data_IF_724478277282
#
_entry.id   IF_724478277282
#
_cell.length_a   1.000
_cell.length_b   1.000
_cell.length_c   1.000
_cell.angle_alpha   90.00
_cell.angle_beta   90.00
_cell.angle_gamma   90.00
#
_symmetry.space_group_name_H-M   'P 1'
#
loop_
_entity.id
_entity.type
_entity.pdbx_description
1 polymer ?
#
# COMPACT_ATOMS: atom_id res chain seq x y z
N UNK A 1 53.80 -36.77 -5.14
CA UNK A 1 52.84 -37.31 -4.79
C UNK A 1 52.22 -35.98 -3.46
N UNK A 2 51.21 -35.45 -3.75
CA UNK A 2 50.51 -35.10 -2.55
C UNK A 2 51.33 -33.68 -1.82
N UNK A 3 50.79 -32.46 -1.90
CA UNK A 3 50.47 -32.08 -1.91
C UNK A 3 49.44 -31.39 -0.49
N UNK A 4 49.42 -30.25 0.53
CA UNK A 4 48.55 -29.49 0.70
C UNK A 4 49.34 -28.42 1.71
N UNK A 5 48.71 -27.17 1.74
CA UNK A 5 47.87 -26.42 2.94
C UNK A 5 49.36 -25.41 3.41
N UNK A 6 49.72 -24.02 2.92
CA UNK A 6 49.86 -23.22 3.76
C UNK A 6 49.64 -22.02 3.05
N UNK A 7 48.21 -21.45 3.31
CA UNK A 7 47.77 -19.73 3.72
C UNK A 7 47.66 -19.03 2.70
N UNK A 8 46.87 -19.22 1.81
CA UNK A 8 45.98 -17.79 0.96
C UNK A 8 44.80 -17.40 2.39
N UNK A 9 45.68 -16.20 2.93
CA UNK A 9 44.83 -15.58 3.90
C UNK A 9 43.51 -14.79 3.09
N UNK A 10 42.97 -15.27 2.76
CA UNK A 10 41.40 -14.46 2.37
C UNK A 10 40.96 -14.17 3.10
N UNK A 11 41.30 -12.55 3.87
CA UNK A 11 40.06 -11.97 4.78
C UNK A 11 38.57 -11.93 4.00
N UNK A 12 37.85 -13.17 4.34
CA UNK A 12 36.74 -12.96 4.00
C UNK A 12 36.07 -12.05 5.59
N UNK A 13 36.10 -10.72 4.81
CA UNK A 13 34.95 -9.53 5.34
C UNK A 13 33.64 -9.56 5.39
N UNK A 14 33.27 -10.54 6.35
CA UNK A 14 32.05 -10.24 6.42
C UNK A 14 30.93 -9.25 5.92
N UNK A 15 30.68 -9.47 4.47
CA UNK A 15 30.08 -8.43 3.73
C UNK A 15 28.29 -8.50 4.86
N UNK A 16 28.47 -8.01 5.99
CA UNK A 16 27.44 -7.74 6.61
C UNK A 16 26.70 -6.96 5.72
N UNK A 17 25.31 -6.94 5.17
CA UNK A 17 24.07 -6.08 4.50
C UNK A 17 24.25 -4.98 5.08
N UNK A 18 24.91 -4.01 4.25
CA UNK A 18 24.67 -2.57 4.40
C UNK A 18 23.28 -2.61 4.52
N UNK A 19 23.07 -2.25 6.23
CA UNK A 19 21.67 -1.94 6.59
C UNK A 19 21.83 -0.31 6.65
N UNK A 20 21.88 0.46 5.34
CA UNK A 20 21.40 1.49 5.80
C UNK A 20 20.43 2.11 6.40
N UNK A 21 20.85 2.35 7.19
CA UNK A 21 20.03 2.66 8.81
C UNK A 21 19.09 3.85 8.82
N UNK A 22 18.20 3.53 7.57
CA UNK A 22 17.09 4.37 7.47
C UNK A 22 15.76 4.55 9.02
N UNK A 23 16.83 4.96 10.02
CA UNK A 23 15.71 5.11 10.74
C UNK A 23 15.31 6.70 10.12
N UNK A 24 13.85 6.38 9.98
CA UNK A 24 12.79 7.17 9.62
C UNK A 24 13.00 8.53 10.93
N UNK A 25 13.85 9.69 10.94
CA UNK A 25 13.95 10.67 11.69
C UNK A 25 12.28 11.29 12.12
N UNK A 26 11.48 11.03 11.48
CA UNK A 26 10.47 11.12 11.38
C UNK A 26 9.43 11.31 12.70
N UNK A 27 10.13 12.69 13.57
CA UNK A 27 9.53 13.00 14.87
C UNK A 27 8.81 14.18 14.57
N UNK A 28 7.33 14.02 15.34
CA UNK A 28 6.10 15.11 14.66
C UNK A 28 7.29 16.78 14.98
N UNK A 29 7.05 17.56 14.17
CA UNK A 29 7.37 19.06 14.68
C UNK A 29 6.66 19.84 15.68
N UNK A 30 5.29 18.90 15.74
CA UNK A 30 4.44 19.60 15.91
C UNK A 30 3.96 18.74 17.23
N UNK A 31 3.35 19.14 18.61
CA UNK A 31 2.31 18.88 19.41
C UNK A 31 1.05 18.43 19.07
N UNK A 32 0.21 17.42 18.88
CA UNK A 32 -1.46 17.35 17.94
C UNK A 32 -2.20 18.67 18.78
N UNK A 33 -1.70 19.44 19.63
CA UNK A 33 -2.83 20.35 20.16
C UNK A 33 -2.45 21.60 19.20
N UNK A 34 -1.31 21.51 18.59
CA UNK A 34 -0.65 22.65 17.70
C UNK A 34 -1.10 22.49 16.02
N UNK A 35 -1.93 21.41 15.76
CA UNK A 35 -2.07 21.40 14.78
C UNK A 35 -3.82 21.59 14.63
N UNK A 36 -3.88 22.19 13.61
CA UNK A 36 -4.92 23.36 13.11
C UNK A 36 -5.97 22.88 12.10
N UNK A 37 -6.66 21.82 12.50
CA UNK A 37 -7.81 21.15 10.74
C UNK A 37 -8.82 21.95 10.93
N UNK A 38 -9.06 23.01 10.21
CA UNK A 38 -10.10 23.54 9.71
C UNK A 38 -11.30 23.03 8.25
N UNK A 39 -12.48 22.68 8.69
CA UNK A 39 -13.32 22.68 7.30
C UNK A 39 -13.69 23.73 6.48
N UNK A 40 -12.88 23.91 5.23
CA UNK A 40 -13.08 25.37 4.50
C UNK A 40 -13.62 24.92 3.02
N UNK A 41 -14.51 25.85 2.90
CA UNK A 41 -14.56 25.56 0.99
C UNK A 41 -13.88 25.90 0.52
N UNK A 42 -13.55 25.34 -0.75
CA UNK A 42 -12.41 26.01 -1.36
C UNK A 42 -12.10 27.28 -1.98
N UNK A 43 -13.24 27.78 -2.62
CA UNK A 43 -13.12 29.32 -2.27
C UNK A 43 -12.52 30.39 -1.38
N UNK A 44 -12.80 29.73 0.25
CA UNK A 44 -12.15 30.04 1.28
C UNK A 44 -10.53 29.52 1.07
N UNK A 45 -10.60 28.24 1.11
CA UNK A 45 -9.21 28.32 1.61
C UNK A 45 -8.37 28.69 0.59
N UNK A 46 -8.35 28.88 -0.77
CA UNK A 46 -7.60 29.98 -1.88
C UNK A 46 -7.28 31.44 -1.37
N UNK A 47 -7.90 31.69 -0.79
CA UNK A 47 -7.97 33.00 -0.24
C UNK A 47 -7.22 32.96 0.81
N UNK A 48 -7.35 31.72 1.87
CA UNK A 48 -6.38 32.11 3.10
C UNK A 48 -5.19 31.34 2.28
N UNK A 49 -4.94 30.45 1.27
CA UNK A 49 -3.68 30.02 1.14
C UNK A 49 -2.57 31.37 0.26
N UNK A 50 -3.50 32.16 -0.44
CA UNK A 50 -3.13 33.09 -1.25
C UNK A 50 -2.50 34.07 -0.03
N UNK A 51 -3.75 34.84 1.60
CA UNK A 51 -2.73 35.49 2.35
C UNK A 51 -1.75 34.64 3.46
N UNK A 52 -1.06 33.67 2.76
CA UNK A 52 -0.66 32.75 3.48
C UNK A 52 -0.96 32.30 5.35
N UNK A 53 -2.47 32.04 5.09
CA UNK A 53 -2.60 32.09 6.34
C UNK A 53 -3.33 30.30 7.10
N UNK A 54 -2.99 29.65 5.06
CA UNK A 54 -3.44 28.29 5.51
C UNK A 54 -2.24 27.65 5.14
N UNK A 55 -1.64 26.71 5.70
CA UNK A 55 -0.23 26.18 4.71
C UNK A 55 -0.74 24.92 3.65
N UNK A 56 -2.11 24.04 4.17
CA UNK A 56 -2.40 23.34 3.09
C UNK A 56 -3.65 22.68 3.13
N UNK A 57 -4.10 22.15 1.90
CA UNK A 57 -5.40 22.11 1.62
C UNK A 57 -5.34 20.50 1.08
N UNK A 58 -6.06 19.60 1.95
CA UNK A 58 -5.66 18.83 2.00
C UNK A 58 -7.15 17.63 1.04
N UNK A 59 -6.79 17.04 0.84
CA UNK A 59 -8.00 16.48 -0.64
C UNK A 59 -8.47 16.52 -1.45
N UNK A 60 -7.84 18.08 -1.86
CA UNK A 60 -8.23 18.45 -3.37
C UNK A 60 -7.05 19.94 -3.71
N UNK A 61 -7.79 20.39 -4.73
CA UNK A 61 -6.92 21.56 -5.19
C UNK A 61 -7.82 22.93 -5.39
N UNK A 62 -7.86 23.64 -4.33
CA UNK A 62 -8.80 24.63 -4.02
C UNK A 62 -8.17 26.51 -4.93
N UNK A 63 -6.97 26.25 -6.24
CA UNK A 63 -6.47 26.80 -6.93
C UNK A 63 -6.98 26.65 -8.04
N UNK A 64 -7.77 25.29 -8.25
CA UNK A 64 -7.86 24.79 -9.61
C UNK A 64 -9.11 25.61 -10.31
N UNK A 65 -9.78 26.11 -9.30
CA UNK A 65 -10.88 27.38 -10.15
C UNK A 65 -10.58 28.86 -10.16
N UNK A 66 -9.42 29.07 -9.47
CA UNK A 66 -9.29 30.14 -9.47
C UNK A 66 -7.77 30.81 -9.97
N UNK A 67 -8.24 31.29 -10.59
CA UNK A 67 -7.15 32.85 -11.29
C UNK A 67 -6.49 33.44 -10.39
N UNK A 68 -5.70 32.82 -9.37
CA UNK A 68 -4.99 33.60 -8.29
C UNK A 68 -3.65 34.38 -8.87
N UNK A 69 -3.11 35.40 -9.94
CA UNK A 69 -2.79 36.33 -9.88
C UNK A 69 -1.54 36.91 -8.80
N UNK A 70 -0.20 37.03 -8.29
CA UNK A 70 0.15 37.26 -7.26
C UNK A 70 -0.19 36.85 -5.88
N UNK A 71 -0.23 35.76 -5.61
CA UNK A 71 -0.61 35.08 -4.53
C UNK A 71 0.82 34.03 -3.95
N UNK A 72 0.87 34.30 -2.22
CA UNK A 72 1.83 33.43 -2.28
C UNK A 72 2.61 32.19 -2.75
N UNK A 73 3.53 31.66 -3.11
CA UNK A 73 4.05 30.97 -3.47
C UNK A 73 3.69 29.62 -2.95
N UNK A 74 2.99 28.88 -4.43
CA UNK A 74 2.97 27.55 -3.78
C UNK A 74 3.62 26.20 -4.03
N UNK A 75 3.48 24.81 -3.70
CA UNK A 75 4.04 24.01 -4.22
C UNK A 75 2.51 22.93 -4.28
N UNK A 76 2.51 22.04 -5.17
CA UNK A 76 1.66 20.94 -5.76
C UNK A 76 2.42 19.58 -5.33
N UNK A 77 1.39 19.20 -4.55
CA UNK A 77 1.60 17.58 -4.61
C UNK A 77 0.74 16.67 -5.35
N UNK A 78 1.11 15.63 -5.79
CA UNK A 78 0.05 14.81 -7.06
C UNK A 78 -0.14 13.19 -6.54
N UNK A 79 -0.97 12.78 -6.41
CA UNK A 79 -1.16 11.72 -6.13
C UNK A 79 -2.36 10.82 -6.80
N UNK A 80 -1.94 9.48 -6.84
CA UNK A 80 -3.32 8.69 -7.52
C UNK A 80 -4.42 8.71 -6.96
N UNK A 81 -5.68 9.64 -8.07
CA UNK A 81 -7.01 9.80 -7.56
C UNK A 81 -7.66 8.80 -7.80
N UNK A 82 -7.77 8.25 -9.12
CA UNK A 82 -8.75 7.19 -9.97
C UNK A 82 -8.03 6.65 -11.15
N UNK A 83 -7.98 5.92 -11.42
CA UNK A 83 -8.20 5.10 -12.91
C UNK A 83 -9.08 5.26 -13.82
N UNK A 84 -8.90 5.79 -14.92
CA UNK A 84 -10.15 5.38 -16.38
C UNK A 84 -9.88 3.96 -16.79
N UNK A 85 -11.27 3.40 -17.28
CA UNK A 85 -10.88 2.21 -17.49
C UNK A 85 -11.86 2.09 -18.48
N UNK A 86 -11.72 1.39 -19.80
CA UNK A 86 -12.76 1.02 -20.82
C UNK A 86 -13.19 -0.50 -21.02
N UNK A 87 -14.21 -0.15 -20.96
CA UNK A 87 -15.09 -1.76 -21.12
C UNK A 87 -16.25 -1.35 -22.23
N UNK A 88 -16.22 -3.11 -22.58
CA UNK A 88 -17.31 -3.21 -24.22
C UNK A 88 -18.49 -3.34 -23.14
N UNK A 89 -19.39 -2.72 -23.94
CA UNK A 89 -21.03 -3.01 -24.10
C UNK A 89 -21.45 -4.70 -23.81
N UNK A 90 -22.59 -4.56 -23.16
CA UNK A 90 -23.16 -6.21 -23.22
C UNK A 90 -23.05 -6.83 -24.61
N UNK A 91 -23.37 -6.14 -25.30
CA UNK A 91 -23.54 -6.89 -27.00
C UNK A 91 -22.10 -7.14 -27.61
N UNK A 92 -21.17 -5.65 -27.06
CA UNK A 92 -20.12 -5.87 -27.99
C UNK A 92 -18.72 -7.12 -27.52
N UNK A 93 -19.36 -7.50 -25.58
CA UNK A 93 -18.71 -8.34 -25.50
C UNK A 93 -19.05 -10.01 -25.81
N UNK A 94 -20.26 -10.05 -26.37
CA UNK A 94 -20.76 -11.41 -27.62
C UNK A 94 -19.71 -11.36 -28.35
N UNK A 95 -18.75 -10.29 -29.18
CA UNK A 95 -18.10 -10.34 -30.08
C UNK A 95 -16.69 -11.19 -29.94
N UNK A 96 -16.32 -11.86 -31.16
CA UNK A 96 -15.06 -12.48 -30.83
C UNK A 96 -13.88 -12.16 -30.52
N UNK A 97 -13.09 -12.63 -29.35
CA UNK A 97 -12.07 -11.81 -29.13
C UNK A 97 -11.14 -10.72 -29.72
N UNK A 98 -11.11 -11.26 -30.89
CA UNK A 98 -9.92 -10.67 -31.52
C UNK A 98 -10.76 -9.43 -32.39
N UNK A 99 -12.13 -9.46 -32.28
CA UNK A 99 -12.87 -7.62 -32.39
C UNK A 99 -12.78 -6.95 -31.30
N UNK A 100 -13.59 -7.96 -30.16
CA UNK A 100 -13.11 -6.87 -29.13
C UNK A 100 -12.36 -6.57 -28.77
N UNK A 101 -10.81 -7.37 -28.80
CA UNK A 101 -9.44 -6.54 -28.54
C UNK A 101 -9.45 -4.89 -29.56
N UNK A 102 -9.69 -5.15 -31.08
CA UNK A 102 -9.90 -4.19 -32.13
C UNK A 102 -10.81 -2.97 -31.56
N UNK A 103 -11.60 -3.10 -31.06
CA UNK A 103 -12.47 -2.37 -30.50
C UNK A 103 -12.01 -1.55 -29.14
N UNK A 104 -11.05 -1.77 -28.22
CA UNK A 104 -10.52 -1.62 -27.20
C UNK A 104 -9.27 -0.76 -27.80
N UNK A 105 -8.51 -1.31 -28.18
CA UNK A 105 -7.09 -0.92 -29.09
C UNK A 105 -7.64 0.32 -29.60
N UNK A 106 -8.80 0.91 -30.48
CA UNK A 106 -8.95 2.03 -31.27
C UNK A 106 -9.70 2.82 -30.02
N UNK A 107 -9.96 2.19 -28.78
CA UNK A 107 -10.56 3.75 -28.03
C UNK A 107 -9.52 4.19 -27.48
N UNK A 108 -8.61 3.02 -27.14
CA UNK A 108 -6.91 3.46 -26.56
C UNK A 108 -6.56 4.51 -27.42
N UNK A 109 -6.63 4.29 -28.61
CA UNK A 109 -5.75 5.12 -29.82
C UNK A 109 -6.22 6.48 -29.77
N UNK A 110 -7.76 6.78 -29.97
CA UNK A 110 -8.47 7.45 -30.11
C UNK A 110 -7.99 8.61 -28.81
N UNK A 111 -8.01 7.80 -27.41
CA UNK A 111 -7.72 8.31 -26.35
C UNK A 111 -6.01 8.77 -25.88
N UNK A 112 -5.19 8.23 -26.56
CA UNK A 112 -4.05 8.83 -26.69
C UNK A 112 -3.62 9.68 -27.67
N UNK A 113 -4.75 10.12 -28.49
CA UNK A 113 -4.56 11.24 -29.49
C UNK A 113 -4.59 12.73 -28.79
N UNK A 114 -6.31 12.41 -28.05
CA UNK A 114 -6.85 13.31 -26.79
C UNK A 114 -5.93 13.67 -26.24
N UNK A 115 -5.64 12.77 -25.42
CA UNK A 115 -4.15 13.08 -24.47
C UNK A 115 -3.05 13.95 -24.76
N UNK A 116 -2.57 14.06 -25.85
CA UNK A 116 -1.05 14.39 -26.88
C UNK A 116 -1.95 16.21 -26.94
N UNK A 117 -3.20 16.29 -26.63
CA UNK A 117 -3.61 17.98 -26.78
C UNK A 117 -3.91 18.34 -25.51
N UNK A 118 -3.59 17.62 -24.49
CA UNK A 118 -3.16 18.38 -22.96
C UNK A 118 -4.68 18.36 -22.07
N UNK A 119 -5.36 17.81 -21.49
CA UNK A 119 -6.54 17.86 -20.57
C UNK A 119 -6.91 17.29 -19.16
N UNK A 120 -7.13 17.88 -18.29
CA UNK A 120 -7.66 17.88 -17.03
C UNK A 120 -7.18 17.03 -16.24
N UNK A 121 -5.82 17.12 -16.24
CA UNK A 121 -5.16 16.06 -14.79
C UNK A 121 -4.96 14.53 -15.25
N UNK A 122 -5.37 14.04 -16.30
CA UNK A 122 -5.58 12.81 -17.37
C UNK A 122 -4.41 12.61 -17.72
N UNK A 123 -3.56 11.30 -17.12
CA UNK A 123 -2.51 11.17 -17.73
C UNK A 123 -2.53 9.51 -18.40
N UNK A 124 -2.68 9.64 -19.87
CA UNK A 124 -2.83 8.65 -20.49
C UNK A 124 -1.57 7.38 -20.27
N UNK A 125 -2.03 6.00 -19.93
CA UNK A 125 -1.39 5.07 -19.40
C UNK A 125 -1.83 3.75 -19.56
N UNK A 126 -1.91 3.16 -20.55
CA UNK A 126 -2.63 1.99 -21.07
C UNK A 126 -2.41 0.69 -20.27
N UNK A 127 -2.18 1.04 -18.77
CA UNK A 127 -1.45 -0.20 -18.11
C UNK A 127 -1.96 -0.36 -16.78
N UNK A 128 -2.22 -0.95 -15.79
CA UNK A 128 -3.18 -1.43 -14.88
C UNK A 128 -2.03 -0.52 -13.73
N UNK A 129 -0.57 -0.69 -13.93
CA UNK A 129 0.26 -0.79 -12.67
C UNK A 129 1.27 0.60 -13.28
N UNK A 130 0.57 1.76 -12.37
CA UNK A 130 1.49 3.24 -12.64
C UNK A 130 2.64 3.46 -11.89
N UNK A 131 3.24 4.55 -12.27
CA UNK A 131 4.37 5.17 -11.40
C UNK A 131 4.28 5.59 -10.18
N UNK A 132 3.09 5.53 -9.73
CA UNK A 132 2.63 5.41 -8.36
C UNK A 132 2.76 3.82 -7.28
N UNK A 133 2.88 3.02 -7.73
CA UNK A 133 3.33 1.89 -7.00
C UNK A 133 4.65 1.23 -6.97
N UNK A 134 5.19 0.68 -6.06
CA UNK A 134 7.03 0.40 -6.20
C UNK A 134 6.82 -0.99 -7.10
N UNK A 135 6.17 -1.50 -7.41
CA UNK A 135 6.14 -2.71 -8.33
C UNK A 135 6.06 -2.30 -9.95
N UNK A 136 6.01 -1.13 -10.07
CA UNK A 136 6.25 -0.03 -11.17
C UNK A 136 7.31 -0.46 -12.08
N UNK A 137 8.40 -0.54 -11.49
CA UNK A 137 9.84 -1.06 -12.10
C UNK A 137 10.09 -2.35 -12.71
N UNK A 138 8.95 -3.18 -12.10
CA UNK A 138 8.66 -4.89 -12.59
C UNK A 138 7.92 -4.74 -14.12
N UNK A 139 7.71 -3.66 -14.26
CA UNK A 139 6.16 -3.68 -14.89
C UNK A 139 6.70 -2.42 -16.28
N UNK A 140 7.56 -1.54 -16.34
CA UNK A 140 7.71 -0.49 -16.72
C UNK A 140 8.06 -0.58 -18.44
N UNK A 141 8.60 -2.17 -18.74
CA UNK A 141 8.80 -2.44 -20.16
C UNK A 141 7.21 -2.74 -20.88
N UNK A 142 5.96 -2.95 -20.03
CA UNK A 142 5.01 -3.75 -20.37
C UNK A 142 4.18 -2.51 -20.58
N UNK A 143 4.43 -1.59 -19.20
CA UNK A 143 3.33 -0.23 -19.53
C UNK A 143 3.74 0.68 -20.96
N UNK A 144 5.65 0.84 -21.27
CA UNK A 144 5.77 1.25 -22.03
C UNK A 144 5.34 0.19 -23.45
N UNK A 145 5.27 -0.70 -23.50
CA UNK A 145 4.84 -1.96 -24.73
C UNK A 145 3.12 -1.44 -25.39
N UNK A 146 2.63 -1.07 -24.32
CA UNK A 146 0.94 -0.94 -24.54
C UNK A 146 0.78 0.55 -24.56
N UNK A 147 2.01 1.59 -24.09
CA UNK A 147 1.76 2.85 -24.91
C UNK A 147 2.10 3.14 -26.24
N UNK A 148 3.14 1.87 -26.64
CA UNK A 148 3.81 2.44 -27.95
C UNK A 148 2.34 1.37 -28.84
N UNK A 149 1.98 0.43 -28.45
CA UNK A 149 0.90 -0.50 -29.11
C UNK A 149 -0.39 0.65 -29.60
N UNK A 150 -0.76 1.10 -28.95
CA UNK A 150 -1.52 2.13 -28.47
C UNK A 150 -1.56 3.31 -29.59
N UNK A 151 -0.46 4.27 -29.56
CA UNK A 151 0.18 5.28 -30.19
C UNK A 151 0.46 4.50 -31.93
N UNK A 152 0.31 3.49 -32.31
CA UNK A 152 0.65 2.67 -33.83
C UNK A 152 -0.92 2.30 -34.54
N UNK A 153 -1.62 2.44 -33.98
CA UNK A 153 -2.89 2.14 -33.96
C UNK A 153 -3.95 3.19 -34.05
N UNK A 154 -3.70 3.91 -35.80
CA UNK A 154 -4.89 4.69 -35.75
C UNK A 154 -6.32 4.29 -36.46
N UNK A 155 -6.96 3.77 -35.68
CA UNK A 155 -7.77 3.12 -35.68
C UNK A 155 -9.20 4.30 -35.90
N UNK A 156 -9.90 4.29 -36.62
CA UNK A 156 -11.40 4.84 -36.75
C UNK A 156 -12.28 3.67 -36.05
N UNK A 157 -13.41 4.45 -34.89
CA UNK A 157 -14.37 3.58 -34.56
C UNK A 157 -14.31 3.05 -33.14
N UNK A 158 -15.09 3.52 -32.15
CA UNK A 158 -14.78 2.88 -31.02
C UNK A 158 -16.32 2.98 -30.25
N UNK A 159 -17.12 2.28 -31.41
CA UNK A 159 -18.83 2.00 -30.53
C UNK A 159 -18.64 0.33 -30.07
N UNK A 160 -19.55 0.58 -29.16
CA UNK A 160 -19.34 -0.16 -28.04
C UNK A 160 -18.09 -0.63 -27.43
N UNK A 161 -17.42 0.69 -26.98
CA UNK A 161 -16.84 0.91 -25.66
C UNK A 161 -17.31 1.94 -24.60
N UNK A 162 -17.76 1.56 -23.66
CA UNK A 162 -17.83 2.22 -22.11
C UNK A 162 -16.32 2.94 -21.42
N UNK A 163 -16.59 4.57 -21.15
CA UNK A 163 -15.28 4.74 -20.26
C UNK A 163 -15.73 5.09 -18.61
N UNK A 164 -15.16 4.49 -18.36
CA UNK A 164 -15.62 4.36 -16.33
C UNK A 164 -14.24 5.08 -15.83
N UNK A 165 -15.04 6.02 -14.29
CA UNK A 165 -13.77 6.17 -13.89
C UNK A 165 -13.80 5.22 -12.33
N UNK A 166 -12.79 4.88 -11.44
CA UNK A 166 -12.74 4.23 -10.59
C UNK A 166 -11.48 4.55 -9.62
N UNK A 167 -12.58 5.54 -8.50
CA UNK A 167 -11.31 5.84 -7.40
C UNK A 167 -10.41 4.95 -6.71
N UNK A 168 -9.40 5.31 -6.63
CA UNK A 168 -8.27 4.04 -5.49
C UNK A 168 -9.05 4.17 -4.60
N UNK A 169 -9.91 4.94 -3.60
CA UNK A 169 -10.17 4.60 -2.48
C UNK A 169 -11.08 3.11 -1.97
N UNK A 170 -11.96 2.97 -3.49
CA UNK A 170 -12.42 2.23 -3.54
C UNK A 170 -12.29 0.87 -4.17
N UNK A 171 -10.92 0.81 -4.38
CA UNK A 171 -10.25 -0.13 -4.53
C UNK A 171 -9.42 -0.80 -3.59
N UNK A 172 -8.67 -0.26 -2.18
CA UNK A 172 -8.25 -0.58 -1.19
C UNK A 172 -9.14 -1.03 -0.48
N UNK A 173 -9.99 0.14 -0.60
CA UNK A 173 -11.68 -0.30 1.03
C UNK A 173 -11.18 0.14 2.02
N UNK A 174 -11.95 0.36 2.80
CA UNK A 174 -12.31 0.63 4.71
C UNK A 174 -11.53 -0.52 4.91
N UNK A 175 -10.15 0.41 5.53
CA UNK A 175 -9.48 -1.01 6.57
C UNK A 175 -10.61 -1.73 7.90
N UNK A 176 -10.05 -2.97 7.76
CA UNK A 176 -11.55 -3.53 8.40
C UNK A 176 -11.53 -3.51 9.67
N UNK A 177 -10.19 -2.95 10.30
CA UNK A 177 -10.37 -2.48 11.76
C UNK A 177 -9.41 -1.22 11.90
N UNK A 178 -9.69 -0.03 11.55
CA UNK A 178 -9.10 1.75 11.62
C UNK A 178 -7.94 1.32 12.86
N UNK A 179 -7.67 0.72 14.23
CA UNK A 179 -6.36 1.09 14.57
C UNK A 179 -5.47 -0.28 14.86
N UNK A 180 -5.73 -1.42 14.67
CA UNK A 180 -4.42 -2.66 14.42
C UNK A 180 -3.71 -2.01 13.10
N UNK A 181 -3.97 -1.65 12.03
CA UNK A 181 -3.46 -1.00 11.07
C UNK A 181 -3.43 0.07 10.65
N UNK A 182 -3.08 1.25 10.93
CA UNK A 182 -3.12 3.08 10.34
C UNK A 182 -2.49 2.80 8.87
N UNK A 183 -2.50 1.56 8.25
CA UNK A 183 -2.16 1.05 6.87
C UNK A 183 -2.88 -0.10 6.50
N UNK A 184 -3.36 0.44 5.35
CA UNK A 184 -4.12 -1.07 3.82
C UNK A 184 -3.23 -2.18 4.53
N UNK A 185 -3.48 -3.44 4.61
CA UNK A 185 -2.73 -4.72 3.65
C UNK A 185 -1.76 -4.24 3.40
N UNK A 186 -0.41 -3.90 3.10
CA UNK A 186 0.54 -3.47 2.85
C UNK A 186 0.67 -3.35 1.13
N UNK A 187 0.32 -4.81 0.70
CA UNK A 187 -0.26 -5.10 -0.81
C UNK A 187 -0.95 -4.56 -1.12
N UNK A 188 -2.01 -3.39 -0.75
CA UNK A 188 -3.55 -2.87 -1.12
C UNK A 188 -2.98 -1.60 -2.02
N UNK A 189 -1.10 -1.16 -1.69
CA UNK A 189 -1.03 0.26 -2.23
C UNK A 189 -0.05 -0.79 -3.44
N UNK A 190 0.36 -1.88 -3.85
CA UNK A 190 0.72 -2.55 -4.95
C UNK A 190 -0.37 -2.51 -6.46
N UNK A 191 0.50 -2.19 -7.41
CA UNK A 191 -0.11 -2.09 -8.56
C UNK A 191 -0.69 -3.25 -9.43
N UNK A 192 0.01 -4.87 -9.05
CA UNK A 192 -0.83 -5.93 -8.97
C UNK A 192 -2.00 -6.25 -8.62
N UNK A 193 -2.02 -5.55 -7.14
CA UNK A 193 -3.37 -5.36 -6.43
C UNK A 193 -4.80 -4.63 -6.71
N UNK A 194 -4.52 -3.45 -7.44
CA UNK A 194 -4.84 -2.42 -7.97
C UNK A 194 -5.57 -3.34 -9.39
N UNK A 195 -4.76 -3.40 -10.41
CA UNK A 195 -5.17 -4.41 -11.38
C UNK A 195 -5.76 -5.38 -11.45
N UNK A 196 -6.21 -6.31 -10.17
CA UNK A 196 -6.89 -7.42 -10.05
C UNK A 196 -8.39 -6.61 -9.44
N UNK A 197 -7.99 -5.97 -8.45
CA UNK A 197 -9.56 -5.04 -8.08
C UNK A 197 -10.28 -4.52 -9.37
N UNK A 198 -9.27 -3.81 -9.89
CA UNK A 198 -10.32 -3.11 -11.45
C UNK A 198 -10.57 -3.99 -12.52
N UNK A 199 -10.29 -5.26 -13.03
CA UNK A 199 -10.02 -6.44 -14.25
C UNK A 199 -10.66 -7.60 -13.48
N UNK A 200 -10.63 -7.88 -12.14
CA UNK A 200 -10.96 -9.07 -11.99
C UNK A 200 -12.44 -9.83 -12.39
N UNK A 201 -13.65 -8.61 -12.97
CA UNK A 201 -15.07 -9.06 -13.15
C UNK A 201 -15.10 -9.04 -14.33
N UNK A 202 -13.99 -8.41 -15.38
CA UNK A 202 -13.62 -8.60 -16.67
C UNK A 202 -12.59 -9.88 -17.37
N UNK A 203 -12.21 -10.56 -16.62
CA UNK A 203 -10.92 -11.64 -16.74
C UNK A 203 -11.73 -12.54 -17.43
N UNK A 204 -12.78 -13.04 -17.60
CA UNK A 204 -13.63 -13.83 -18.39
C UNK A 204 -13.59 -15.30 -17.90
N UNK A 205 -12.94 -16.02 -18.86
CA UNK A 205 -12.23 -17.46 -18.77
C UNK A 205 -10.95 -17.63 -18.23
N UNK A 206 -10.42 -16.14 -17.90
CA UNK A 206 -9.09 -16.45 -16.80
C UNK A 206 -9.62 -16.03 -15.72
N UNK A 207 -10.79 -15.86 -15.35
CA UNK A 207 -10.97 -15.23 -13.65
C UNK A 207 -10.61 -16.32 -12.55
N UNK A 208 -10.59 -17.65 -12.72
CA UNK A 208 -10.23 -18.62 -11.62
C UNK A 208 -8.80 -19.19 -11.53
N UNK A 209 -8.02 -18.44 -12.73
CA UNK A 209 -6.88 -19.13 -12.84
C UNK A 209 -6.14 -17.16 -12.40
N UNK A 210 -6.51 -16.30 -11.94
CA UNK A 210 -5.80 -15.11 -12.24
C UNK A 210 -6.72 -14.88 -10.50
N UNK A 211 -7.69 -15.65 -9.79
CA UNK A 211 -7.58 -15.34 -8.37
C UNK A 211 -6.86 -16.53 -7.43
N UNK A 212 -6.77 -17.84 -8.30
CA UNK A 212 -5.77 -18.13 -7.64
C UNK A 212 -4.49 -17.85 -7.46
N UNK A 213 -3.79 -17.01 -8.41
CA UNK A 213 -2.21 -16.07 -8.47
C UNK A 213 -2.98 -15.13 -7.16
N UNK A 214 -3.87 -14.09 -7.23
CA UNK A 214 -3.91 -13.25 -6.17
C UNK A 214 -3.93 -13.70 -4.79
N UNK A 215 -5.11 -14.86 -4.69
CA UNK A 215 -4.69 -15.37 -2.86
C UNK A 215 -2.93 -15.74 -2.87
N UNK A 216 -2.40 -16.75 -3.86
CA UNK A 216 -1.54 -16.71 -3.22
C UNK A 216 -0.26 -15.13 -3.06
N UNK A 217 -0.69 -14.52 -3.76
CA UNK A 217 0.54 -13.53 -3.77
C UNK A 217 -0.32 -12.51 -2.24
N UNK A 218 -1.39 -12.68 -2.12
CA UNK A 218 -2.21 -12.28 -0.77
C UNK A 218 -1.79 -13.30 0.62
N UNK A 219 -1.64 -14.30 0.26
CA UNK A 219 -1.74 -15.47 1.95
C UNK A 219 -0.91 -16.32 2.07
N UNK A 220 0.13 -16.50 0.70
CA UNK A 220 1.26 -17.17 1.03
C UNK A 220 0.94 -18.80 0.54
N UNK A 221 -0.13 -18.89 0.28
CA UNK A 221 -0.93 -20.47 0.02
C UNK A 221 -0.16 -20.88 -0.78
N UNK A 222 0.23 -22.46 -1.23
CA UNK A 222 0.32 -22.93 -1.68
C UNK A 222 -0.11 -22.84 -3.22
N UNK A 223 0.78 -22.59 -4.78
CA UNK A 223 -0.05 -22.52 -5.80
C UNK A 223 -0.33 -23.93 -6.27
N UNK A 224 -1.28 -24.63 -6.58
CA UNK A 224 -1.61 -25.95 -7.02
C UNK A 224 -0.40 -26.24 -8.17
N UNK A 225 0.03 -27.41 -8.08
CA UNK A 225 1.25 -28.20 -9.04
C UNK A 225 0.78 -28.06 -9.90
N UNK A 226 -0.30 -28.21 -10.63
CA UNK A 226 -0.99 -27.96 -12.21
C UNK A 226 -0.95 -26.23 -12.84
N UNK A 227 -1.18 -25.39 -11.28
CA UNK A 227 -1.01 -24.17 -11.71
C UNK A 227 0.15 -23.51 -12.70
N UNK A 228 1.35 -23.82 -12.98
CA UNK A 228 2.80 -23.78 -13.25
C UNK A 228 3.23 -24.87 -13.51
N UNK A 229 3.86 -25.57 -14.70
CA UNK A 229 4.59 -26.39 -15.09
C UNK A 229 5.65 -25.93 -15.10
N UNK A 230 5.84 -24.73 -14.98
CA UNK A 230 7.17 -23.58 -15.04
C UNK A 230 7.78 -23.35 -13.65
N UNK A 231 6.48 -23.53 -12.62
CA UNK A 231 6.82 -23.49 -11.34
C UNK A 231 7.93 -24.47 -10.80
N UNK A 232 7.07 -25.73 -10.33
CA UNK A 232 7.77 -27.54 -10.02
C UNK A 232 8.94 -27.41 -11.10
N UNK A 233 9.78 -26.80 -11.95
CA UNK A 233 10.88 -27.13 -12.84
C UNK A 233 11.65 -26.43 -12.17
N UNK A 234 11.33 -25.45 -11.70
CA UNK A 234 12.72 -24.19 -10.91
C UNK A 234 13.02 -24.48 -9.85
N UNK A 235 12.81 -25.52 -8.88
CA UNK A 235 13.18 -25.51 -7.29
C UNK A 235 14.37 -26.80 -8.28
N UNK A 236 14.49 -27.27 -8.82
CA UNK A 236 15.72 -28.44 -8.87
C UNK A 236 16.94 -28.13 -9.90
N UNK A 237 16.88 -26.72 -10.73
CA UNK A 237 17.84 -26.20 -11.44
C UNK A 237 17.88 -24.80 -10.95
N UNK A 238 19.16 -24.45 -10.14
CA UNK A 238 19.35 -22.87 -9.86
C UNK A 238 18.91 -22.14 -9.54
N UNK A 239 18.22 -22.37 -8.46
CA UNK A 239 16.58 -21.34 -7.85
C UNK A 239 16.45 -20.07 -8.33
N UNK A 240 15.91 -19.09 -8.92
CA UNK A 240 15.20 -17.88 -8.44
C UNK A 240 15.27 -17.87 -7.70
N UNK A 241 15.60 -16.45 -7.09
CA UNK A 241 14.83 -15.76 -5.64
C UNK A 241 13.63 -15.64 -5.54
N UNK A 242 13.19 -15.82 -4.20
CA UNK A 242 11.92 -15.99 -4.08
C UNK A 242 11.34 -14.25 -4.79
N UNK A 243 12.22 -13.47 -4.52
CA UNK A 243 11.78 -12.37 -5.63
C UNK A 243 11.09 -12.08 -6.86
N UNK A 244 12.21 -13.31 -7.43
CA UNK A 244 12.04 -13.37 -9.21
C UNK A 244 10.76 -13.88 -9.16
N UNK A 245 10.54 -14.88 -8.65
CA UNK A 245 9.19 -15.87 -8.24
C UNK A 245 7.82 -15.24 -8.30
N UNK A 246 8.31 -14.44 -7.42
CA UNK A 246 7.10 -13.29 -6.98
C UNK A 246 6.70 -12.01 -8.13
N UNK A 247 7.99 -11.79 -8.30
CA UNK A 247 7.33 -10.81 -9.82
C UNK A 247 7.18 -11.37 -11.05
N UNK A 248 7.46 -12.76 -11.28
CA UNK A 248 6.80 -13.72 -12.79
C UNK A 248 4.99 -13.73 -12.40
N UNK A 249 4.58 -14.24 -10.79
CA UNK A 249 3.30 -14.35 -10.72
C UNK A 249 2.66 -13.02 -10.67
N UNK A 250 3.27 -12.02 -9.98
CA UNK A 250 2.28 -10.41 -10.11
C UNK A 250 2.22 -9.89 -11.86
N UNK A 251 3.31 -10.36 -12.39
CA UNK A 251 3.35 -10.28 -14.31
C UNK A 251 2.32 -11.14 -15.25
N UNK A 252 2.16 -12.12 -14.32
CA UNK A 252 1.10 -13.14 -15.13
C UNK A 252 -0.14 -12.91 -15.08
N UNK A 253 -0.55 -12.85 -13.72
CA UNK A 253 -1.69 -12.01 -13.24
C UNK A 253 -2.21 -10.88 -14.31
N UNK A 254 -1.43 -9.76 -14.13
CA UNK A 254 -1.86 -8.48 -14.69
C UNK A 254 -1.87 -9.08 -16.43
N UNK A 255 -1.68 -10.15 -16.70
CA UNK A 255 -1.56 -10.50 -18.13
C UNK A 255 -2.86 -11.32 -18.30
N UNK A 256 -3.13 -11.94 -17.09
CA UNK A 256 -4.33 -12.95 -17.32
C UNK A 256 -5.61 -11.90 -17.54
N UNK A 257 -5.69 -11.26 -16.36
CA UNK A 257 -7.00 -10.03 -16.25
C UNK A 257 -7.28 -9.16 -17.44
N UNK A 258 -5.94 -8.89 -18.54
CA UNK A 258 -5.91 -8.56 -19.66
C UNK A 258 -6.67 -9.15 -20.77
N UNK A 259 -6.24 -10.63 -20.38
CA UNK A 259 -6.54 -11.16 -21.48
C UNK A 259 -8.02 -11.18 -22.53
N UNK A 260 -8.79 -10.91 -22.01
CA UNK A 260 -10.11 -11.46 -22.47
C UNK A 260 -10.71 -10.26 -23.19
N UNK A 261 -9.77 -8.63 -23.24
CA UNK A 261 -10.15 -7.63 -24.20
C UNK A 261 -11.83 -7.90 -23.64
N UNK A 262 -12.31 -7.74 -22.49
CA UNK A 262 -13.33 -7.33 -22.01
C UNK A 262 -13.68 -5.99 -21.31
N UNK A 263 -12.15 -5.42 -20.62
CA UNK A 263 -11.94 -3.90 -20.10
C UNK A 263 -10.15 -3.88 -20.11
N UNK A 264 -9.84 -2.45 -20.46
CA UNK A 264 -8.35 -2.41 -20.57
C UNK A 264 -8.53 -1.03 -19.57
N UNK A 265 -7.28 -0.36 -18.80
CA UNK A 265 -7.39 0.86 -18.45
C UNK A 265 -6.64 1.28 -19.49
N UNK A 266 -6.78 2.73 -19.17
CA UNK A 266 -6.67 3.63 -20.31
C UNK A 266 -5.39 4.67 -19.95
N UNK A 267 -5.87 4.79 -18.49
CA UNK A 267 -4.94 5.69 -17.91
C UNK A 267 -5.47 5.93 -16.62
N UNK A 268 -5.26 7.20 -15.56
CA UNK A 268 -5.38 7.81 -14.57
C UNK A 268 -5.23 8.71 -14.55
N UNK A 269 -6.30 9.52 -13.14
CA UNK A 269 -6.16 10.72 -12.56
C UNK A 269 -5.31 10.94 -11.41
N UNK A 270 -5.19 12.28 -11.75
CA UNK A 270 -4.39 12.75 -10.11
C UNK A 270 -4.66 13.96 -9.31
N UNK A 271 -5.16 12.95 -8.13
CA UNK A 271 -5.29 14.05 -6.99
C UNK A 271 -3.97 15.63 -6.70
N UNK A 272 -4.43 16.59 -7.03
CA UNK A 272 -3.84 18.13 -6.62
C UNK A 272 -4.39 17.74 -5.52
N UNK A 273 -3.05 18.54 -4.64
CA UNK A 273 -2.78 19.10 -3.02
C UNK A 273 -2.08 20.04 -3.56
N UNK A 274 -2.39 21.19 -2.74
CA UNK A 274 -1.75 22.70 -2.88
C UNK A 274 -1.39 23.09 -1.30
N UNK A 275 0.33 23.50 -0.98
CA UNK A 275 0.83 23.76 -0.12
C UNK A 275 0.95 25.33 -0.54
N UNK A 276 0.96 25.45 0.94
CA UNK A 276 2.27 27.09 0.61
C UNK A 276 3.53 27.06 1.28
N UNK A 277 4.50 27.71 0.33
CA UNK A 277 5.81 27.46 0.47
C UNK A 277 6.55 28.75 0.54
N UNK A 278 5.52 30.09 0.64
CA UNK A 278 6.23 30.79 1.06
C UNK A 278 7.27 31.45 2.23
N UNK A 279 8.30 32.13 2.49
CA UNK A 279 9.85 31.77 2.77
C UNK A 279 9.07 31.41 3.89
N UNK A 280 8.48 32.57 5.05
CA UNK A 280 8.62 32.82 6.17
C UNK A 280 6.66 32.19 6.67
N UNK A 281 5.92 32.31 6.11
CA UNK A 281 4.38 31.56 6.21
C UNK A 281 4.44 30.42 5.88
N UNK A 282 4.66 29.48 5.29
CA UNK A 282 5.20 28.36 4.15
C UNK A 282 5.37 27.32 5.15
N UNK A 283 5.04 25.85 4.43
CA UNK A 283 5.64 24.93 4.54
C UNK A 283 7.29 23.95 4.08
N UNK A 284 7.86 23.09 5.10
CA UNK A 284 8.84 22.56 4.08
C UNK A 284 8.83 20.74 5.15
N UNK A 285 9.56 19.95 4.49
CA UNK A 285 10.34 18.78 4.91
C UNK A 285 9.05 18.20 4.32
N UNK A 286 8.16 17.93 3.33
CA UNK A 286 6.62 17.60 3.22
C UNK A 286 6.36 16.43 2.79
N UNK A 287 7.14 15.05 3.27
CA UNK A 287 6.23 13.59 3.03
C UNK A 287 5.06 13.78 2.43
N UNK A 288 4.51 12.74 1.65
CA UNK A 288 3.32 11.98 1.23
C UNK A 288 3.12 11.32 0.75
N UNK A 289 1.94 10.47 0.74
CA UNK A 289 2.07 9.14 0.36
C UNK A 289 1.40 9.10 -1.53
N UNK A 290 1.65 8.42 -1.74
CA UNK A 290 1.71 8.00 -3.53
C UNK A 290 -0.19 7.90 -3.91
N UNK A 291 -1.16 7.81 -3.05
CA UNK A 291 -2.20 7.23 -2.86
C UNK A 291 -3.36 7.99 -1.85
N UNK A 292 -2.96 8.43 -0.65
CA UNK A 292 -3.69 8.83 0.21
C UNK A 292 -2.82 10.65 0.04
N UNK A 293 -1.79 10.87 -0.21
CA UNK A 293 -1.57 12.03 -0.45
C UNK A 293 -1.50 12.82 0.97
N UNK A 294 -1.67 14.35 1.23
CA UNK A 294 -1.57 14.94 1.90
C UNK A 294 -2.50 14.42 3.45
N UNK A 295 -3.42 13.85 3.01
CA UNK A 295 -4.04 12.85 4.10
C UNK A 295 -3.47 12.00 4.78
N UNK A 296 -1.84 11.66 4.67
CA UNK A 296 -1.32 10.45 4.78
C UNK A 296 -0.26 10.51 6.53
N UNK A 297 -0.69 9.78 7.17
CA UNK A 297 0.19 9.68 8.54
C UNK A 297 1.53 10.38 8.01
N UNK A 298 2.34 10.28 6.90
CA UNK A 298 3.70 10.70 6.95
C UNK A 298 3.78 12.30 6.83
N UNK A 299 2.33 12.83 6.41
CA UNK A 299 2.53 14.20 6.16
C UNK A 299 2.67 15.18 7.68
N UNK A 300 1.68 14.81 8.55
CA UNK A 300 1.87 15.20 9.37
C UNK A 300 3.18 15.22 10.30
N UNK A 301 3.63 13.92 10.50
CA UNK A 301 5.23 13.59 10.78
C UNK A 301 6.49 14.54 10.54
N UNK A 302 6.40 14.53 9.13
CA UNK A 302 7.38 15.36 8.06
C UNK A 302 7.50 16.68 7.82
N UNK A 303 6.20 17.51 7.78
CA UNK A 303 5.58 18.98 7.58
C UNK A 303 6.45 19.64 8.57
N UNK A 304 7.46 21.11 8.52
CA UNK A 304 7.66 21.56 9.22
C UNK A 304 7.33 23.01 8.64
N UNK A 305 7.26 23.73 9.46
CA UNK A 305 7.14 25.29 9.27
C UNK A 305 8.63 26.26 8.48
N UNK A 306 8.82 27.14 7.61
CA UNK A 306 9.88 27.66 7.70
C UNK A 306 10.29 28.42 8.67
N UNK A 307 9.99 29.40 8.84
CA UNK A 307 10.65 30.25 9.93
C UNK A 307 10.18 29.50 11.47
N UNK A 308 9.40 28.91 11.63
CA UNK A 308 10.31 27.87 12.91
C UNK A 308 9.62 26.53 12.87
N UNK A 309 10.56 25.81 12.62
CA UNK A 309 10.81 24.50 12.08
C UNK A 309 10.31 23.42 13.53
N UNK A 310 10.12 24.14 14.42
CA UNK A 310 10.23 23.35 15.25
C UNK A 310 9.17 23.50 16.19
N UNK A 311 8.32 25.34 16.28
CA UNK A 311 7.19 25.67 16.87
C UNK A 311 6.26 26.93 16.38
N UNK A 312 5.23 26.40 16.81
CA UNK A 312 3.83 27.40 16.13
C UNK A 312 2.81 26.56 15.47
N UNK A 313 1.71 27.27 14.77
CA UNK A 313 0.61 26.41 14.34
C UNK A 313 0.53 26.35 13.34
N UNK A 314 0.33 24.83 13.14
CA UNK A 314 0.81 24.17 11.44
C UNK A 314 -1.25 24.29 11.47
N UNK A 315 -1.63 24.73 10.16
CA UNK A 315 -3.17 25.45 9.87
C UNK A 315 -3.02 24.64 8.46
N UNK A 316 -4.64 23.40 8.61
CA UNK A 316 -4.65 22.40 7.46
C UNK A 316 -6.29 22.62 7.16
N UNK A 317 -6.57 22.83 5.91
CA UNK A 317 -7.72 22.59 5.75
C UNK A 317 -8.27 21.54 4.58
N UNK A 318 -9.42 21.25 5.06
CA UNK A 318 -10.28 20.02 4.61
C UNK A 318 -12.20 20.76 3.83
N UNK A 319 -11.98 19.90 2.75
CA UNK A 319 -13.22 20.54 1.92
C UNK A 319 -14.40 19.86 3.07
N UNK A 320 -14.57 18.76 3.80
CA UNK A 320 -15.35 18.21 3.86
C UNK A 320 -15.85 18.12 5.56
N UNK A 321 -17.07 18.15 5.54
CA UNK A 321 -17.47 17.93 7.25
C UNK A 321 -16.70 17.08 7.96
N UNK A 322 -16.69 17.20 9.24
CA UNK A 322 -16.50 15.36 9.64
C UNK A 322 -17.92 14.74 9.89
N UNK A 323 -18.20 13.56 9.54
CA UNK A 323 -19.09 13.01 9.03
C UNK A 323 -18.93 11.26 9.76
N UNK A 324 -18.16 10.65 9.76
CA UNK A 324 -17.90 9.43 10.55
C UNK A 324 -17.38 9.95 11.58
N UNK A 325 -17.64 8.58 12.47
CA UNK A 325 -17.39 7.92 14.01
C UNK A 325 -16.41 8.63 14.41
N UNK A 326 -16.25 9.05 15.11
CA UNK A 326 -14.88 9.16 16.63
C UNK A 326 -14.57 7.99 17.36
N UNK A 327 -14.58 6.69 16.44
CA UNK A 327 -14.17 5.54 17.47
C UNK A 327 -13.03 5.03 16.59
N UNK A 328 -12.04 4.42 17.21
CA UNK A 328 -11.10 4.07 16.15
C UNK A 328 -11.63 2.85 15.57
N UNK A 329 -12.85 2.19 15.89
CA UNK A 329 -13.39 1.15 14.98
C UNK A 329 -14.04 1.53 13.90
N UNK A 330 -13.28 1.74 12.75
CA UNK A 330 -14.09 1.58 11.45
C UNK A 330 -14.42 3.25 11.25
N UNK A 331 -14.29 4.33 12.32
CA UNK A 331 -14.17 5.24 12.73
C UNK A 331 -13.08 6.13 11.85
N UNK A 332 -13.21 7.20 11.98
CA UNK A 332 -12.27 8.32 11.42
C UNK A 332 -11.51 8.38 10.25
N UNK A 333 -13.14 7.77 9.26
CA UNK A 333 -12.89 7.43 7.98
C UNK A 333 -13.51 8.38 7.14
N UNK A 334 -13.53 10.11 7.57
CA UNK A 334 -14.06 11.13 7.05
C UNK A 334 -12.07 11.99 6.71
N UNK A 335 -12.19 12.51 5.77
CA UNK A 335 -10.97 13.24 5.45
C UNK A 335 -10.33 14.31 6.86
N UNK A 336 -11.08 14.83 7.48
CA UNK A 336 -11.17 15.73 8.87
C UNK A 336 -10.58 14.06 9.78
N UNK A 337 -11.44 13.89 10.14
CA UNK A 337 -11.11 12.51 11.18
C UNK A 337 -9.71 11.85 10.72
N UNK A 338 -9.73 11.26 9.38
CA UNK A 338 -8.24 11.15 9.19
C UNK A 338 -6.93 11.37 10.00
N UNK A 339 -6.71 12.94 9.44
CA UNK A 339 -5.46 14.29 9.95
C UNK A 339 -5.74 14.29 11.51
N UNK A 340 -7.37 14.19 11.77
CA UNK A 340 -7.24 14.05 13.78
C UNK A 340 -6.50 12.94 14.20
N UNK A 341 -6.60 11.06 13.55
CA UNK A 341 -6.34 10.33 14.10
C UNK A 341 -4.77 10.54 13.35
N UNK A 342 -4.34 10.62 12.38
CA UNK A 342 -2.93 11.00 11.75
C UNK A 342 -1.91 12.02 13.11
N UNK A 343 -2.60 13.09 13.63
CA UNK A 343 -2.25 13.86 14.55
C UNK A 343 -1.65 12.78 16.05
N UNK A 344 -3.05 12.23 16.50
CA UNK A 344 -2.89 12.52 17.73
C UNK A 344 -2.71 10.79 18.00
N UNK A 345 -2.71 9.86 17.03
CA UNK A 345 -2.58 8.52 16.64
C UNK A 345 -0.80 8.05 16.44
N UNK A 346 -0.46 7.13 17.48
CA UNK A 346 0.96 7.06 16.97
C UNK A 346 1.54 5.59 16.84
N UNK A 347 1.09 5.04 15.36
CA UNK A 347 0.65 3.22 15.21
C UNK A 347 2.81 2.70 15.18
N UNK A 348 2.47 1.92 15.33
CA UNK A 348 3.58 0.85 15.69
C UNK A 348 4.72 0.78 14.48
N UNK A 349 3.70 0.55 13.21
CA UNK A 349 3.89 1.09 12.20
C UNK A 349 3.26 2.06 11.06
N UNK A 350 4.54 2.64 10.54
CA UNK A 350 3.25 3.24 9.26
C UNK A 350 3.62 2.45 7.93
N UNK A 351 2.74 2.74 7.08
CA UNK A 351 2.41 2.74 5.80
C UNK A 351 3.51 3.13 5.24
N UNK A 352 4.28 2.53 3.92
CA UNK A 352 5.56 2.99 3.13
C UNK A 352 4.10 4.11 2.14
N UNK A 353 5.40 4.95 2.31
CA UNK A 353 4.22 6.14 1.24
C UNK A 353 4.61 6.31 -0.09
N UNK A 354 5.67 5.26 -0.52
CA UNK A 354 5.51 5.16 -2.16
C UNK A 354 5.34 3.57 -2.38
N UNK A 355 5.29 2.97 -1.58
CA UNK A 355 5.38 1.69 -1.37
C UNK A 355 4.55 0.39 -0.81
N UNK A 356 4.32 -0.91 -0.86
CA UNK A 356 3.22 -2.10 -0.37
C UNK A 356 4.16 -2.88 0.91
N UNK A 357 5.10 -1.84 1.67
CA UNK A 357 5.44 -2.45 2.78
C UNK A 357 4.89 -1.53 3.76
N UNK A 358 6.34 -1.73 5.29
CA UNK A 358 5.91 -1.00 6.60
C UNK A 358 7.16 -0.33 6.86
N UNK A 359 7.09 0.72 7.27
CA UNK A 359 7.65 1.48 7.81
C UNK A 359 7.87 1.58 9.64
N UNK A 360 9.10 0.64 10.03
CA UNK A 360 9.50 0.87 11.54
C UNK A 360 8.85 2.59 12.16
N UNK A 361 7.83 2.74 13.08
CA UNK A 361 7.70 3.84 13.61
C UNK A 361 8.28 3.54 15.63
N UNK A 362 7.20 3.36 16.13
CA UNK A 362 7.46 2.53 17.45
C UNK A 362 8.20 1.39 17.63
N UNK A 363 8.41 0.53 16.40
CA UNK A 363 8.97 -1.09 17.33
C UNK A 363 9.83 -1.21 16.03
N UNK A 364 10.56 -2.52 16.69
CA UNK A 364 11.82 -3.03 15.20
C UNK A 364 11.51 -4.07 15.28
N UNK A 365 10.77 -4.54 14.30
CA UNK A 365 10.82 -6.27 13.70
C UNK A 365 11.82 -6.99 13.52
N UNK A 366 12.10 -7.49 14.06
CA UNK A 366 13.37 -8.65 13.69
C UNK A 366 12.29 -9.97 13.81
N UNK A 367 12.98 -10.46 12.11
CA UNK A 367 12.62 -11.91 12.21
C UNK A 367 13.54 -13.31 13.01
N UNK A 368 12.75 -13.76 13.80
CA UNK A 368 13.80 -14.52 14.22
C UNK A 368 14.71 -15.74 13.14
N UNK A 369 15.06 -15.30 12.29
CA UNK A 369 15.21 -16.11 11.28
C UNK A 369 16.35 -17.64 12.01
N UNK A 370 15.63 -18.67 11.15
CA UNK A 370 16.72 -19.61 11.13
C UNK A 370 18.28 -19.51 11.42
N UNK A 371 18.48 -19.48 12.48
CA UNK A 371 20.20 -19.42 12.90
C UNK A 371 21.36 -20.03 12.54
N UNK A 372 22.06 -19.71 12.08
CA UNK A 372 22.98 -20.20 11.58
C UNK A 372 23.73 -21.48 12.21
N UNK A 373 24.51 -22.04 11.68
CA UNK A 373 25.38 -23.23 11.88
C UNK A 373 24.97 -24.26 13.69
N UNK A 374 25.72 -23.52 14.58
CA UNK A 374 25.82 -23.00 15.73
C UNK A 374 24.25 -23.08 16.62
N UNK A 375 23.48 -22.28 16.32
CA UNK A 375 22.06 -22.17 16.91
C UNK A 375 20.94 -23.58 16.57
N UNK A 376 21.37 -24.37 14.96
CA UNK A 376 20.84 -25.14 14.84
C UNK A 376 21.76 -26.48 15.31
N UNK A 377 22.38 -26.28 15.86
CA UNK A 377 23.43 -27.71 16.73
C UNK A 377 22.68 -27.31 17.76
N UNK A 378 22.75 -26.15 18.59
CA UNK A 378 22.41 -26.07 20.11
C UNK A 378 20.68 -26.45 20.02
N UNK A 379 20.07 -25.98 19.01
CA UNK A 379 18.67 -26.73 19.02
C UNK A 379 18.23 -27.94 18.72
N UNK A 380 19.75 -28.90 18.14
CA UNK A 380 19.51 -30.23 17.90
C UNK A 380 19.68 -30.67 19.10
N UNK A 381 20.46 -30.32 19.86
CA UNK A 381 21.38 -30.83 21.24
C UNK A 381 20.10 -30.27 21.82
N UNK A 382 19.01 -29.88 22.18
CA UNK A 382 17.68 -28.77 22.78
C UNK A 382 16.53 -30.33 22.66
N UNK A 383 16.39 -30.92 21.26
CA UNK A 383 15.13 -31.25 21.12
C UNK A 383 14.23 -30.28 20.79
N UNK A 384 14.21 -29.63 20.07
CA UNK A 384 13.60 -28.66 19.91
C UNK A 384 12.90 -28.18 18.37
N UNK A 385 13.40 -28.84 16.86
CA UNK A 385 12.81 -28.77 15.58
C UNK A 385 13.21 -29.92 14.98
N UNK A 386 11.96 -29.97 14.28
CA UNK A 386 12.19 -31.36 12.90
C UNK A 386 12.60 -30.80 11.67
N UNK A 387 12.96 -31.80 11.00
CA UNK A 387 14.01 -31.61 9.71
C UNK A 387 13.04 -30.71 8.68
N UNK A 388 11.65 -30.57 8.85
CA UNK A 388 10.51 -29.94 8.25
C UNK A 388 10.65 -27.78 8.37
N UNK A 389 11.50 -27.26 9.24
CA UNK A 389 11.92 -26.03 9.15
C UNK A 389 10.79 -25.19 10.33
N UNK A 390 9.73 -25.68 11.05
CA UNK A 390 8.77 -25.35 11.70
C UNK A 390 9.57 -24.81 13.12
N UNK A 391 8.77 -23.90 13.77
CA UNK A 391 9.39 -23.23 14.84
C UNK A 391 8.77 -23.51 16.11
N UNK A 392 9.10 -24.37 17.02
CA UNK A 392 8.52 -24.79 18.23
C UNK A 392 7.79 -24.00 18.99
N UNK A 393 6.26 -23.80 19.56
CA UNK A 393 5.87 -22.64 20.20
C UNK A 393 5.92 -23.17 21.62
N UNK A 394 6.64 -22.24 22.59
CA UNK A 394 6.30 -22.19 24.05
C UNK A 394 5.21 -22.48 24.85
N UNK A 395 5.16 -23.64 25.95
CA UNK A 395 3.54 -24.11 26.19
C UNK A 395 2.75 -23.14 26.64
N UNK A 396 3.44 -21.98 27.22
CA UNK A 396 2.66 -20.67 27.77
C UNK A 396 2.42 -19.33 26.75
N UNK A 397 2.88 -19.45 25.66
CA UNK A 397 2.70 -18.46 24.99
C UNK A 397 0.89 -18.43 25.11
N UNK A 398 0.61 -17.53 25.11
CA UNK A 398 -0.75 -16.71 24.97
C UNK A 398 -1.05 -16.34 23.65
N UNK A 399 -2.40 -16.96 23.46
CA UNK A 399 -3.18 -16.80 22.49
C UNK A 399 -4.55 -16.51 22.64
N UNK A 400 -5.44 -15.15 22.27
CA UNK A 400 -6.34 -14.87 22.32
C UNK A 400 -7.40 -15.51 21.95
N UNK A 401 -8.42 -16.30 22.69
CA UNK A 401 -9.80 -16.99 21.94
C UNK A 401 -10.80 -15.60 21.21
N UNK A 402 -11.83 -16.40 20.45
CA UNK A 402 -13.19 -15.58 20.03
C UNK A 402 -13.18 -14.77 21.19
N UNK A 403 -13.49 -14.47 22.44
CA UNK A 403 -13.89 -13.49 23.39
C UNK A 403 -12.78 -12.39 23.86
N UNK A 404 -11.43 -12.58 23.03
CA UNK A 404 -10.31 -11.81 23.36
C UNK A 404 -9.26 -12.40 24.38
N UNK A 405 -10.02 -13.34 25.35
CA UNK A 405 -8.95 -13.79 26.57
C UNK A 405 -7.95 -14.72 26.12
N UNK A 406 -6.95 -14.44 26.97
CA UNK A 406 -5.78 -14.54 26.17
C UNK A 406 -5.12 -15.97 27.61
N UNK A 407 -5.10 -17.53 26.40
CA UNK A 407 -4.93 -18.47 26.99
C UNK A 407 -3.19 -18.92 26.86
N UNK A 408 -2.83 -19.62 27.15
CA UNK A 408 -1.87 -20.57 27.11
C UNK A 408 -2.32 -21.54 25.92
N UNK A 409 -1.40 -21.73 25.16
CA UNK A 409 -1.20 -22.24 23.57
C UNK A 409 -1.15 -23.87 24.01
N UNK A 410 -0.39 -24.11 25.18
CA UNK A 410 -0.75 -25.80 25.09
C UNK A 410 0.89 -26.59 24.47
N UNK A 411 0.91 -27.75 24.59
CA UNK A 411 2.11 -28.02 24.48
C UNK A 411 1.89 -29.01 22.83
N UNK A 412 3.27 -29.09 22.05
CA UNK A 412 3.21 -29.39 20.74
C UNK A 412 2.59 -29.14 19.65
N UNK A 413 2.90 -27.50 19.91
CA UNK A 413 2.25 -26.41 19.05
C UNK A 413 3.53 -26.21 18.43
N UNK A 414 3.21 -25.55 16.82
CA UNK A 414 4.21 -25.39 15.88
C UNK A 414 4.11 -24.09 15.04
N UNK A 415 5.07 -23.36 14.97
CA UNK A 415 4.60 -22.10 13.83
C UNK A 415 5.57 -22.15 12.61
N UNK A 416 5.10 -21.62 11.36
CA UNK A 416 5.98 -21.32 10.21
C UNK A 416 7.31 -20.57 10.09
N UNK A 417 6.95 -19.13 11.41
CA UNK A 417 7.86 -18.46 11.24
C UNK A 417 7.76 -17.70 13.14
N UNK A 418 8.67 -17.15 13.57
CA UNK A 418 8.98 -16.68 14.66
C UNK A 418 9.20 -14.95 14.37
N UNK A 419 8.60 -14.02 15.08
CA UNK A 419 9.11 -12.62 14.97
C UNK A 419 9.17 -12.20 16.38
N UNK A 420 10.06 -11.25 16.81
CA UNK A 420 10.31 -10.47 17.66
C UNK A 420 10.04 -8.88 17.81
N UNK A 421 9.34 -8.40 18.13
CA UNK A 421 9.08 -7.04 18.22
C UNK A 421 9.64 -6.46 19.67
N UNK A 422 10.44 -5.35 19.09
CA UNK A 422 11.23 -4.58 20.02
C UNK A 422 10.06 -3.39 19.97
N UNK A 423 9.26 -3.12 21.52
CA UNK A 423 8.42 -1.87 21.28
C UNK A 423 9.39 -0.87 22.02
N UNK A 424 9.56 0.49 21.21
CA UNK A 424 9.55 1.87 22.21
C UNK A 424 8.26 1.82 23.02
N UNK A 425 8.23 1.63 24.19
CA UNK A 425 6.64 2.66 25.26
C UNK A 425 7.60 3.96 25.38
N UNK A 426 6.26 5.04 25.66
CA UNK A 426 6.18 6.27 26.13
C UNK A 426 5.53 6.53 27.14
N UNK A 427 4.92 7.83 27.14
CA UNK A 427 3.70 7.76 27.90
C UNK A 427 2.70 8.44 27.28
N UNK A 428 1.43 8.10 27.91
CA UNK A 428 -0.04 8.69 26.82
C UNK A 428 0.26 10.04 27.47
N UNK A 429 -0.42 10.68 26.77
CA UNK A 429 -1.12 12.57 27.10
C UNK A 429 -1.35 12.58 27.92
N UNK A 430 -2.34 11.47 29.05
CA UNK A 430 -2.84 11.89 30.76
C UNK A 430 -1.43 11.27 31.71
N UNK A 431 -0.43 11.21 31.11
CA UNK A 431 1.11 11.20 31.81
C UNK A 431 1.08 9.42 32.46
N UNK A 432 0.25 8.43 32.02
CA UNK A 432 0.47 6.91 32.31
C UNK A 432 1.43 6.31 31.48
N UNK A 433 2.15 5.37 31.86
CA UNK A 433 3.39 4.46 31.35
C UNK A 433 3.05 3.73 30.84
N UNK A 434 3.24 3.50 28.95
CA UNK A 434 2.68 2.29 28.31
C UNK A 434 3.82 1.26 29.02
N UNK A 435 3.12 -0.06 28.61
CA UNK A 435 3.41 -1.24 29.38
C UNK A 435 3.02 -2.79 27.93
N UNK A 436 3.63 -3.94 28.72
CA UNK A 436 3.01 -5.17 27.39
C UNK A 436 1.71 -4.87 27.56
N UNK A 437 1.31 -4.79 28.62
CA UNK A 437 -0.31 -5.04 28.59
C UNK A 437 -1.42 -4.35 27.54
N UNK A 438 -0.99 -3.09 27.10
CA UNK A 438 -1.16 -2.09 26.12
C UNK A 438 -1.54 -2.77 24.92
N UNK A 439 -0.41 -3.32 24.36
CA UNK A 439 0.33 -4.26 23.47
C UNK A 439 -0.78 -5.62 23.55
N UNK A 440 -0.61 -5.94 24.27
CA UNK A 440 -1.75 -6.97 24.55
C UNK A 440 -3.17 -7.38 24.69
N UNK A 441 -3.33 -5.92 25.08
CA UNK A 441 -5.13 -5.07 25.33
C UNK A 441 -5.83 -5.28 23.23
N UNK A 442 -4.87 -4.44 22.92
CA UNK A 442 -5.04 -4.28 21.67
C UNK A 442 -5.42 -5.14 20.47
N UNK A 443 -4.03 -6.94 20.81
CA UNK A 443 -4.19 -8.01 20.19
C UNK A 443 -5.59 -8.53 19.96
N UNK A 444 -5.79 -8.61 21.92
CA UNK A 444 -7.20 -9.42 22.38
C UNK A 444 -8.26 -9.06 21.49
N UNK A 445 -8.32 -7.17 21.56
CA UNK A 445 -9.54 -6.67 21.35
C UNK A 445 -9.78 -6.98 19.62
N UNK A 446 -8.51 -6.90 18.61
CA UNK A 446 -8.82 -7.36 17.55
C UNK A 446 -9.03 -8.47 17.09
N UNK A 447 -8.63 -9.76 17.73
CA UNK A 447 -9.42 -10.78 17.43
C UNK A 447 -10.64 -10.96 17.97
N UNK A 448 -11.08 -10.47 19.19
CA UNK A 448 -12.67 -10.38 19.51
C UNK A 448 -13.55 -9.67 18.93
N UNK A 449 -13.18 -8.69 17.87
CA UNK A 449 -13.50 -7.39 17.04
C UNK A 449 -13.63 -7.94 16.04
N UNK A 450 -12.17 -8.86 15.19
CA UNK A 450 -11.98 -9.65 14.02
C UNK A 450 -12.73 -10.96 13.66
N UNK A 451 -12.79 -11.31 14.54
CA UNK A 451 -13.67 -13.15 14.93
C UNK A 451 -15.33 -13.06 14.80
N UNK A 452 -15.95 -14.06 13.41
CA UNK A 452 -17.06 -13.71 13.78
C UNK A 452 -17.21 -14.64 14.88
N UNK A 453 -19.09 -14.45 15.42
CA UNK A 453 -19.09 -15.07 16.77
C UNK A 453 -19.29 -16.76 17.08
N UNK A 454 -19.20 -17.21 15.41
CA UNK A 454 -19.29 -18.63 15.14
C UNK A 454 -17.92 -19.63 15.26
N UNK A 455 -16.99 -19.00 15.42
CA UNK A 455 -15.67 -19.43 15.85
C UNK A 455 -15.04 -19.92 14.48
N UNK A 456 -15.48 -19.75 13.46
CA UNK A 456 -14.62 -20.36 12.40
C UNK A 456 -13.77 -19.63 11.95
N UNK A 457 -12.11 -20.32 12.18
CA UNK A 457 -10.98 -19.66 11.58
C UNK A 457 -11.20 -19.08 10.01
N UNK A 458 -10.99 -18.05 9.93
CA UNK A 458 -10.01 -17.03 9.13
C UNK A 458 -10.45 -17.22 7.89
N UNK A 459 -11.31 -17.97 6.89
CA UNK A 459 -12.02 -18.65 5.77
C UNK A 459 -12.72 -17.67 5.44
N UNK A 460 -13.05 -16.67 5.85
CA UNK A 460 -14.52 -15.73 6.01
C UNK A 460 -13.83 -14.20 5.63
N UNK A 461 -12.93 -13.75 5.86
CA UNK A 461 -12.64 -12.58 5.35
C UNK A 461 -12.79 -12.23 3.50
N UNK A 462 -12.68 -13.13 2.91
CA UNK A 462 -12.87 -13.34 1.85
C UNK A 462 -14.85 -13.35 0.99
N UNK A 463 -15.20 -14.07 1.49
CA UNK A 463 -16.93 -13.98 1.59
C UNK A 463 -17.43 -12.64 1.48
N UNK A 464 -16.81 -11.57 2.12
CA UNK A 464 -17.84 -10.61 2.45
C UNK A 464 -16.74 -9.22 1.07
N UNK A 465 -15.86 -9.52 0.34
CA UNK A 465 -14.82 -9.35 -0.45
C UNK A 465 -15.12 -9.64 -2.15
N UNK A 466 -15.99 -10.61 -2.31
CA UNK A 466 -16.90 -11.60 -3.48
C UNK A 466 -17.54 -10.39 -3.97
#
# INVERSE_FOLDING_TARGET
>A
MLAALVALGTLALPLAPAQAGHEATAYPAFYPQEIRVEVLPPAQAAREIARGRLHAFVGGDPLAAAALRGGAPTAVVRSLAAYRILRLTPAAAQQPRADRCRRLDAALSALALRAARGHDGFVFHPYPVTPYHEDFLAHADRARAARAAAAARLMAGASGVVLEEVAVADLTGPPPLGWVAGGALPWRSAGWFHAYRLLERWAGAARDEAATIFHHLTLGDPLPPDASPAAGAAVSAGGRSALARRLDLERRLVALLQRECLARVAGYLLRREVLNTHFSAGVENVGFDAHAGLASPTFVRTVKLKEFPWNGWLRLGVAARPAAAWNPVAGFTDPFGTLVWAAVGDPALLPAPYGSGWVENRVRVAVLERRGVLDRLLDWLRRGRSADGAVAVPRDALLPDATGSLRPVGRGRRAALALRYRVRTSRFHDGTAMTAADLLAAYAFAVRWGTPADGASDRTVVERTA
#
